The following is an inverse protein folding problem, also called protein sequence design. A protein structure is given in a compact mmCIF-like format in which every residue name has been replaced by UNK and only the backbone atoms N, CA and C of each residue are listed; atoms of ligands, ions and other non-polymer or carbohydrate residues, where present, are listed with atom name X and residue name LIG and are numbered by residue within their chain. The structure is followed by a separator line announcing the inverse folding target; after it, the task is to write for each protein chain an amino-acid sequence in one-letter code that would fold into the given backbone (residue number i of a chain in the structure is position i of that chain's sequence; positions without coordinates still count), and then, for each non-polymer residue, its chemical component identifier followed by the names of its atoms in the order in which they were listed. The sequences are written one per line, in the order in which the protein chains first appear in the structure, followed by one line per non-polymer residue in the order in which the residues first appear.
data_IF_161708155609
#
_entry.id   IF_161708155609
#
_cell.length_a   1.000
_cell.length_b   1.000
_cell.length_c   1.000
_cell.angle_alpha   90.00
_cell.angle_beta   90.00
_cell.angle_gamma   90.00
#
_symmetry.space_group_name_H-M   'P 1'
#
loop_
_entity.id
_entity.type
_entity.pdbx_description
1 polymer ?
#
# COMPACT_ATOMS: atom_id res chain seq x y z
N UNK A 1 -21.28 8.00 -2.14
CA UNK A 1 -21.59 6.76 -1.36
C UNK A 1 -20.34 6.09 -0.85
N UNK A 2 -20.13 5.80 0.22
CA UNK A 2 -18.96 5.64 1.29
C UNK A 2 -18.66 3.73 1.38
N UNK A 3 -17.46 3.32 0.92
CA UNK A 3 -17.09 2.45 0.16
C UNK A 3 -17.21 2.22 1.93
N UNK A 4 -17.50 0.61 2.14
CA UNK A 4 -17.84 -0.07 3.55
C UNK A 4 -16.45 -0.55 4.35
N UNK A 5 -16.46 -0.92 5.52
CA UNK A 5 -15.12 -1.23 6.34
C UNK A 5 -14.14 -2.56 5.42
N UNK A 6 -12.96 -2.47 5.22
CA UNK A 6 -12.42 -3.41 4.68
C UNK A 6 -13.16 -4.70 5.39
N UNK A 7 -12.98 -6.08 4.35
CA UNK A 7 -13.10 -7.11 4.86
C UNK A 7 -12.03 -7.80 5.77
N UNK A 8 -12.58 -8.70 6.68
CA UNK A 8 -12.09 -8.53 7.99
C UNK A 8 -11.13 -9.76 7.93
N UNK A 9 -9.36 -10.26 8.26
CA UNK A 9 -9.29 -11.37 8.13
C UNK A 9 -8.84 -12.04 9.58
N UNK A 10 -9.00 -13.03 10.18
CA UNK A 10 -8.67 -13.40 11.27
C UNK A 10 -7.42 -14.67 11.16
N UNK A 11 -6.79 -14.99 9.58
CA UNK A 11 -5.68 -15.59 9.63
C UNK A 11 -6.46 -16.87 9.32
N UNK A 12 -7.52 -17.55 8.65
CA UNK A 12 -8.30 -18.47 8.12
C UNK A 12 -8.75 -18.37 6.90
N UNK A 13 -9.23 -19.62 6.11
CA UNK A 13 -9.55 -18.97 4.44
C UNK A 13 -8.94 -17.79 3.70
N UNK A 14 -7.80 -17.94 3.54
CA UNK A 14 -7.07 -16.66 3.35
C UNK A 14 -7.45 -16.80 1.70
N UNK A 15 -7.86 -17.94 0.85
CA UNK A 15 -8.37 -17.27 -0.46
C UNK A 15 -9.51 -16.33 -1.03
N UNK A 16 -10.63 -17.06 0.48
CA UNK A 16 -11.80 -16.36 0.15
C UNK A 16 -11.56 -14.63 0.89
N UNK A 17 -10.85 -14.79 1.56
CA UNK A 17 -10.65 -13.66 2.59
C UNK A 17 -10.07 -12.18 0.87
N UNK A 18 -8.87 -12.96 0.12
CA UNK A 18 -8.01 -12.81 -0.95
C UNK A 18 -8.80 -11.85 -1.98
N UNK A 19 -10.31 -12.90 -2.04
CA UNK A 19 -11.05 -12.10 -3.39
C UNK A 19 -11.70 -11.38 -2.70
N UNK A 20 -12.16 -11.12 -1.67
CA UNK A 20 -13.18 -10.50 -1.11
C UNK A 20 -11.81 -8.96 -1.48
N UNK A 21 -10.96 -9.13 -0.52
CA UNK A 21 -10.19 -7.88 -0.44
C UNK A 21 -9.52 -7.13 -1.54
N UNK A 22 -9.06 -8.18 -2.62
CA UNK A 22 -9.18 -7.72 -4.35
C UNK A 22 -10.17 -7.31 -4.79
N UNK A 23 -11.61 -7.54 -4.81
CA UNK A 23 -12.86 -6.80 -5.63
C UNK A 23 -12.89 -4.97 -4.41
N UNK A 24 -12.26 -5.28 -3.44
CA UNK A 24 -13.21 -4.15 -2.62
C UNK A 24 -11.50 -2.92 -2.45
N UNK A 25 -10.55 -3.49 -2.57
CA UNK A 25 -9.44 -2.38 -2.83
C UNK A 25 -10.01 -1.86 -4.61
N UNK A 26 -9.46 -3.05 -5.35
CA UNK A 26 -10.12 -2.18 -6.71
C UNK A 26 -11.50 -1.65 -7.36
N UNK A 27 -12.41 -1.81 -5.87
CA UNK A 27 -13.92 -0.73 -5.85
C UNK A 27 -13.49 0.50 -5.54
N UNK A 28 -12.30 0.58 -4.43
CA UNK A 28 -11.92 1.61 -3.41
C UNK A 28 -10.97 2.90 -4.57
N UNK A 29 -10.20 2.44 -4.77
CA UNK A 29 -8.95 3.14 -5.85
C UNK A 29 -8.29 2.29 -6.47
N UNK A 30 -8.44 2.22 -7.87
CA UNK A 30 -7.02 1.27 -8.38
C UNK A 30 -5.98 1.45 -8.52
N UNK A 31 -5.43 2.33 -8.42
CA UNK A 31 -4.24 3.21 -8.10
C UNK A 31 -3.31 2.06 -6.99
N UNK A 32 -4.67 1.96 -5.67
CA UNK A 32 -4.03 1.24 -4.58
C UNK A 32 -3.92 -0.70 -4.82
N UNK A 33 -4.66 -0.87 -5.93
CA UNK A 33 -4.07 -2.43 -6.25
C UNK A 33 -2.89 -2.44 -7.29
N UNK A 34 -2.86 -1.33 -8.02
CA UNK A 34 -1.22 -1.10 -8.21
C UNK A 34 -0.52 -1.22 -7.26
N UNK A 35 -0.58 -0.58 -6.42
CA UNK A 35 0.44 -0.33 -5.61
C UNK A 35 0.96 -1.51 -4.93
N UNK A 36 -0.19 -2.62 -4.47
CA UNK A 36 -0.47 -3.73 -3.97
C UNK A 36 0.69 -4.78 -4.54
N UNK A 37 -0.04 -4.40 -6.06
CA UNK A 37 0.90 -5.91 -7.31
C UNK A 37 2.28 -5.46 -7.09
N UNK A 38 2.60 -4.68 -7.67
CA UNK A 38 3.24 -3.54 -8.07
C UNK A 38 4.50 -3.62 -7.51
N UNK A 39 4.17 -2.54 -6.59
CA UNK A 39 4.74 -2.32 -5.40
C UNK A 39 4.41 -0.66 -5.37
N UNK A 40 5.04 0.51 -4.28
CA UNK A 40 5.17 1.80 -4.59
C UNK A 40 6.51 2.37 -5.49
N UNK A 41 6.21 3.35 -6.27
CA UNK A 41 6.97 3.54 -7.23
C UNK A 41 7.74 4.87 -6.07
N UNK A 42 8.92 4.97 -5.36
CA UNK A 42 9.66 5.45 -4.87
C UNK A 42 9.88 6.79 -5.11
N UNK A 43 9.59 8.34 -4.80
CA UNK A 43 10.50 8.97 -5.56
C UNK A 43 12.29 8.94 -5.28
N UNK A 44 12.71 9.29 -6.15
CA UNK A 44 13.99 9.30 -6.63
C UNK A 44 14.42 10.45 -7.70
N UNK A 45 15.81 10.75 -7.10
CA UNK A 45 16.71 11.55 -8.50
C UNK A 45 17.79 10.61 -8.73
N UNK A 46 17.62 11.61 -10.05
CA UNK A 46 19.29 10.84 -10.97
C UNK A 46 20.39 12.00 -10.84
N UNK A 47 21.33 11.26 -10.49
CA UNK A 47 22.58 12.63 -10.49
C UNK A 47 22.90 12.75 -11.91
N UNK A 48 23.71 14.10 -12.18
CA UNK A 48 24.79 14.05 -13.49
C UNK A 48 24.97 13.03 -13.64
N UNK A 49 25.79 11.84 -13.28
CA UNK A 49 26.24 10.10 -13.73
C UNK A 49 25.35 9.20 -14.31
N UNK A 50 23.70 10.03 -14.12
CA UNK A 50 22.63 8.95 -14.53
C UNK A 50 22.33 7.68 -13.33
N UNK A 51 22.92 8.31 -11.72
CA UNK A 51 22.61 7.22 -11.02
C UNK A 51 21.22 7.36 -10.48
N UNK A 52 20.17 6.71 -10.01
CA UNK A 52 18.87 6.27 -9.64
C UNK A 52 19.48 6.30 -7.99
N UNK A 53 18.85 7.50 -6.97
CA UNK A 53 18.93 7.08 -5.94
C UNK A 53 17.59 7.48 -5.62
N UNK A 54 17.16 7.37 -3.83
CA UNK A 54 16.32 7.63 -3.13
C UNK A 54 15.85 8.99 -2.92
N UNK A 55 14.95 9.19 -3.69
CA UNK A 55 14.80 11.26 -3.30
C UNK A 55 14.85 11.35 -1.25
N UNK A 56 15.71 12.37 -0.51
CA UNK A 56 15.57 12.69 0.51
C UNK A 56 13.71 12.77 0.86
N UNK A 57 13.32 13.29 1.79
CA UNK A 57 11.84 13.29 2.16
C UNK A 57 11.98 15.17 2.04
N UNK A 58 12.87 15.39 2.67
CA UNK A 58 13.16 16.97 2.56
C UNK A 58 13.06 17.89 1.13
N UNK A 59 12.82 16.57 0.02
CA UNK A 59 13.04 17.10 -1.10
C UNK A 59 11.81 16.84 -2.44
N UNK A 60 10.73 16.57 -1.47
CA UNK A 60 9.79 15.26 -1.56
C UNK A 60 8.57 16.67 -2.31
N UNK A 61 8.21 16.92 -3.76
CA UNK A 61 7.33 17.79 -4.40
C UNK A 61 6.27 17.28 -4.12
N UNK A 62 4.89 18.17 -3.89
CA UNK A 62 3.62 17.55 -3.71
C UNK A 62 3.03 16.09 -4.64
N UNK A 63 3.89 16.32 -5.95
CA UNK A 63 4.21 14.94 -6.55
C UNK A 63 4.29 13.68 -5.52
N UNK A 64 5.76 13.96 -5.37
CA UNK A 64 6.46 12.54 -4.46
C UNK A 64 5.40 12.47 -3.13
N UNK A 65 5.12 13.48 -2.34
CA UNK A 65 4.17 13.22 -0.91
C UNK A 65 2.51 12.40 -1.93
N UNK A 66 2.22 12.33 -3.05
CA UNK A 66 0.75 12.33 -3.21
C UNK A 66 1.32 10.24 -3.08
N UNK A 67 2.51 9.99 -4.29
CA UNK A 67 2.54 8.64 -4.13
C UNK A 67 3.00 7.95 -3.13
N UNK A 68 3.46 8.41 -2.00
CA UNK A 68 4.16 7.98 -0.85
C UNK A 68 2.98 7.94 0.29
N UNK A 69 1.63 8.99 0.09
CA UNK A 69 0.28 8.55 1.01
C UNK A 69 -0.47 7.82 0.31
N UNK A 70 -0.26 7.52 -1.34
CA UNK A 70 -1.14 6.30 -1.64
C UNK A 70 -0.52 4.77 -1.36
N UNK A 71 0.76 4.44 -1.23
CA UNK A 71 1.30 3.95 -0.24
C UNK A 71 0.86 3.43 0.90
N UNK A 72 1.09 4.36 1.82
CA UNK A 72 0.36 4.78 2.96
C UNK A 72 -1.02 3.80 3.46
N UNK A 73 -1.77 5.11 2.27
CA UNK A 73 -3.24 4.53 2.65
C UNK A 73 -3.72 3.04 1.67
N UNK A 74 -2.53 2.35 1.35
CA UNK A 74 -2.60 1.07 0.56
C UNK A 74 -1.98 -0.10 2.10
N UNK A 75 -1.46 0.57 2.81
CA UNK A 75 -0.88 0.01 3.87
C UNK A 75 -2.06 -0.11 4.94
N UNK A 76 -2.83 1.28 4.96
CA UNK A 76 -3.72 1.64 6.22
C UNK A 76 -4.99 0.31 6.01
N UNK A 77 -5.33 0.44 4.67
CA UNK A 77 -6.52 -0.64 3.92
C UNK A 77 -6.41 -2.11 4.40
N UNK A 78 -4.71 -2.39 4.64
CA UNK A 78 -4.18 -3.75 4.75
C UNK A 78 -4.45 -3.95 5.79
N UNK A 79 -4.14 -3.08 6.72
CA UNK A 79 -3.07 -3.29 8.15
C UNK A 79 -4.69 -3.07 8.87
N UNK A 80 -6.18 -2.05 8.91
CA UNK A 80 -7.25 -2.12 9.45
C UNK A 80 -8.01 -3.53 9.28
N UNK A 81 -7.61 -4.24 8.55
CA UNK A 81 -8.59 -5.75 7.39
C UNK A 81 -8.16 -6.99 8.33
N UNK A 82 -7.08 -6.38 9.35
CA UNK A 82 -6.21 -7.68 9.73
C UNK A 82 -6.53 -7.87 11.60
N UNK A 83 -6.82 -8.95 12.18
CA UNK A 83 -6.78 -9.14 13.77
C UNK A 83 -4.92 -9.06 13.74
N UNK A 84 -5.20 -8.81 15.66
CA UNK A 84 -3.80 -8.25 15.99
C UNK A 84 -2.78 -9.12 15.86
N UNK A 85 -2.93 -11.09 15.62
CA UNK A 85 -2.17 -11.64 15.40
C UNK A 85 -1.10 -11.34 13.60
N UNK A 86 -2.38 -11.20 12.81
CA UNK A 86 -2.04 -10.90 11.51
C UNK A 86 -1.66 -9.39 11.79
N UNK A 87 -1.96 -8.62 11.95
CA UNK A 87 -1.34 -7.59 12.20
C UNK A 87 0.43 -7.54 12.44
N UNK A 88 0.46 -8.33 13.83
CA UNK A 88 2.18 -8.67 14.16
C UNK A 88 2.72 -9.11 13.00
N UNK A 89 2.29 -9.85 12.00
CA UNK A 89 3.09 -10.32 11.20
C UNK A 89 3.78 -9.39 9.93
N UNK A 90 2.94 -8.73 10.02
CA UNK A 90 3.05 -7.69 8.77
C UNK A 90 3.18 -6.10 9.31
N UNK A 91 3.17 -5.96 10.31
CA UNK A 91 3.87 -4.89 10.47
C UNK A 91 4.90 -3.62 11.14
N UNK A 92 6.32 -4.82 10.63
CA UNK A 92 7.75 -4.21 10.26
C UNK A 92 7.60 -4.24 8.54
N UNK A 93 6.55 -4.70 8.02
CA UNK A 93 6.68 -4.12 6.13
C UNK A 93 6.91 -2.54 6.07
N UNK A 94 7.59 -2.35 5.23
CA UNK A 94 7.82 -1.28 4.50
C UNK A 94 6.86 -0.82 3.33
N UNK A 95 6.23 -1.76 2.69
CA UNK A 95 5.57 -1.22 1.58
C UNK A 95 4.51 -2.28 2.03
N UNK A 96 2.88 -2.26 1.13
CA UNK A 96 2.02 -2.73 0.57
C UNK A 96 2.00 -4.06 0.24
N UNK A 97 3.25 -4.25 -0.56
CA UNK A 97 3.48 -5.13 -1.58
C UNK A 97 4.04 -6.50 -0.95
#
# INVERSE_FOLDING_TARGET
MSISKPPFFDGNNYSHWKAKMTIFIQALDFNLWDIIIDGPELPHIISQEGIKTLKPRSSYTDDDRKKVQLNAKAKHVIICALNSNEFNRVSSCATAK
#
